data_IF_570521100944
#
_entry.id   IF_570521100944
#
_cell.length_a   1.000
_cell.length_b   1.000
_cell.length_c   1.000
_cell.angle_alpha   90.00
_cell.angle_beta   90.00
_cell.angle_gamma   90.00
#
_symmetry.space_group_name_H-M   'P 1'
#
loop_
_entity.id
_entity.type
_entity.pdbx_description
1 polymer ?
#
# COMPACT_ATOMS: atom_id res chain seq x y z
N UNK A 1 -2.37 -12.40 14.28
CA UNK A 1 -3.07 -12.96 13.45
C UNK A 1 -2.50 -11.67 12.22
N UNK A 2 -2.79 -12.37 11.09
CA UNK A 2 -2.97 -11.39 9.70
C UNK A 2 -4.47 -10.29 10.11
N UNK A 3 -3.57 -9.17 9.71
CA UNK A 3 -4.61 -8.02 9.01
C UNK A 3 -6.14 -8.89 7.90
N UNK A 4 -7.17 -9.11 8.37
CA UNK A 4 -8.13 -9.71 7.60
C UNK A 4 -8.87 -8.19 7.40
N UNK A 5 -9.77 -7.89 6.43
CA UNK A 5 -10.63 -6.62 6.37
C UNK A 5 -11.49 -7.56 5.48
N UNK A 6 -12.95 -7.30 6.25
CA UNK A 6 -14.08 -7.68 5.54
C UNK A 6 -14.91 -6.46 5.00
N UNK A 7 -15.44 -6.65 3.37
CA UNK A 7 -16.60 -5.90 2.69
C UNK A 7 -17.47 -6.32 3.02
N UNK A 8 -18.72 -5.29 3.41
CA UNK A 8 -20.14 -6.32 4.31
C UNK A 8 -21.11 -6.10 2.80
N UNK A 9 -20.49 -7.29 2.17
CA UNK A 9 -21.78 -7.16 0.73
C UNK A 9 -22.62 -7.85 0.53
N UNK A 10 -22.76 -9.18 1.15
CA UNK A 10 -23.18 -10.02 1.61
C UNK A 10 -23.77 -10.96 3.15
N UNK A 11 -24.91 -11.44 3.20
CA UNK A 11 -25.12 -12.01 4.36
C UNK A 11 -23.83 -12.95 4.87
N UNK A 12 -23.47 -13.75 4.52
CA UNK A 12 -22.14 -14.87 4.20
C UNK A 12 -20.95 -13.68 5.10
N UNK A 13 -20.00 -13.02 4.44
CA UNK A 13 -19.46 -11.79 4.73
C UNK A 13 -19.51 -11.20 6.15
N UNK A 14 -21.07 -10.61 6.23
CA UNK A 14 -21.40 -10.77 7.51
C UNK A 14 -21.12 -11.77 8.77
N UNK A 15 -21.98 -13.08 8.29
CA UNK A 15 -21.12 -14.43 9.41
C UNK A 15 -19.56 -14.44 9.63
N UNK A 16 -18.98 -14.15 8.43
CA UNK A 16 -17.27 -14.41 8.50
C UNK A 16 -16.92 -13.30 9.71
N UNK A 17 -17.11 -12.07 9.22
CA UNK A 17 -16.79 -10.68 9.92
C UNK A 17 -16.94 -11.29 11.56
N UNK A 18 -18.38 -11.86 11.74
CA UNK A 18 -18.81 -11.82 13.31
C UNK A 18 -18.12 -13.16 13.70
N UNK A 19 -17.36 -14.03 12.84
CA UNK A 19 -16.92 -15.20 13.24
C UNK A 19 -15.69 -14.38 14.09
N UNK A 20 -14.68 -13.91 12.80
CA UNK A 20 -13.47 -13.58 13.00
C UNK A 20 -13.92 -12.51 14.17
N UNK A 21 -14.53 -11.75 14.98
CA UNK A 21 -14.58 -10.79 15.98
C UNK A 21 -14.25 -12.20 17.18
N UNK A 22 -15.22 -12.98 17.33
CA UNK A 22 -15.42 -13.66 18.50
C UNK A 22 -14.24 -14.52 18.49
N UNK A 23 -13.11 -14.96 17.46
CA UNK A 23 -12.00 -15.64 17.95
C UNK A 23 -10.61 -14.27 17.73
N UNK A 24 -10.67 -13.19 17.83
CA UNK A 24 -9.97 -11.91 17.99
C UNK A 24 -9.29 -12.25 19.68
N UNK A 25 -7.83 -12.31 19.70
CA UNK A 25 -7.15 -12.04 20.90
C UNK A 25 -7.74 -10.41 21.54
N UNK A 26 -7.58 -10.69 22.88
CA UNK A 26 -7.51 -9.66 23.85
C UNK A 26 -6.90 -8.52 22.86
N UNK A 27 -7.44 -6.89 23.47
CA UNK A 27 -6.98 -5.97 22.80
C UNK A 27 -6.66 -5.58 21.50
N UNK A 28 -7.92 -6.88 20.78
CA UNK A 28 -7.91 -6.35 19.08
C UNK A 28 -9.16 -4.80 18.97
N UNK A 29 -9.11 -4.04 18.03
CA UNK A 29 -9.89 -3.17 17.87
C UNK A 29 -11.02 -3.48 16.55
N UNK A 30 -12.37 -3.54 16.66
CA UNK A 30 -13.31 -3.27 15.77
C UNK A 30 -13.20 -1.84 15.04
N UNK A 31 -13.65 -1.66 13.45
CA UNK A 31 -14.62 -0.31 13.23
C UNK A 31 -15.18 -0.31 12.07
N UNK A 32 -16.39 -0.51 12.37
CA UNK A 32 -17.17 -0.40 10.98
C UNK A 32 -17.25 1.22 10.43
N UNK A 33 -17.55 1.61 9.16
CA UNK A 33 -17.62 2.73 8.72
C UNK A 33 -17.98 2.33 6.91
N UNK A 34 -18.56 3.00 6.35
CA UNK A 34 -18.95 3.33 5.30
C UNK A 34 -17.30 2.99 3.87
N UNK A 35 -17.96 1.94 3.29
CA UNK A 35 -16.86 2.11 1.90
C UNK A 35 -16.68 2.85 1.11
N UNK A 36 -15.71 3.46 1.23
CA UNK A 36 -15.00 4.73 0.31
C UNK A 36 -14.27 4.02 -1.35
N UNK A 37 -14.60 5.23 -1.88
CA UNK A 37 -13.86 4.64 -3.31
C UNK A 37 -11.78 4.86 -3.01
N UNK A 38 -12.18 5.88 -2.17
CA UNK A 38 -10.66 6.21 -1.41
C UNK A 38 -10.45 4.94 -0.79
N UNK A 39 -11.14 4.19 -0.12
CA UNK A 39 -10.26 2.91 0.66
C UNK A 39 -9.73 1.74 -0.07
N UNK A 40 -10.93 1.78 -1.01
CA UNK A 40 -10.78 0.47 -1.77
C UNK A 40 -9.22 0.89 -3.04
N UNK A 41 -8.78 2.15 -3.53
CA UNK A 41 -7.57 2.35 -4.15
C UNK A 41 -6.33 2.62 -3.37
N UNK A 42 -6.78 2.64 -1.83
CA UNK A 42 -5.88 2.21 -0.52
C UNK A 42 -5.87 1.09 -0.28
N UNK A 43 -6.75 0.09 -0.41
CA UNK A 43 -6.66 -1.27 -0.25
C UNK A 43 -5.54 -2.01 -1.61
N UNK A 44 -6.26 -1.77 -3.22
CA UNK A 44 -5.57 -2.00 -3.99
C UNK A 44 -3.70 -1.16 -3.92
N UNK A 45 -3.34 -0.15 -3.62
CA UNK A 45 -2.07 0.15 -3.51
C UNK A 45 -1.12 -0.39 -2.57
N UNK A 46 -1.39 -0.90 -1.55
CA UNK A 46 -0.89 -2.04 -0.49
C UNK A 46 -0.70 -3.00 -0.98
N UNK A 47 -1.51 -3.96 -1.68
CA UNK A 47 -1.75 -4.97 -2.46
C UNK A 47 -0.83 -4.93 -3.45
N UNK A 48 -0.42 -3.75 -4.30
CA UNK A 48 0.26 -3.83 -5.37
C UNK A 48 1.74 -3.46 -4.93
N UNK A 49 1.93 -2.76 -3.91
CA UNK A 49 3.52 -2.84 -3.11
C UNK A 49 3.85 -3.87 -2.36
N UNK A 50 2.78 -4.86 -1.67
CA UNK A 50 2.84 -5.80 -1.57
C UNK A 50 3.50 -6.84 -2.56
N UNK A 51 2.71 -6.83 -3.53
CA UNK A 51 3.22 -8.08 -4.79
C UNK A 51 4.78 -7.41 -4.95
N UNK A 52 5.16 -6.18 -5.46
CA UNK A 52 6.11 -5.69 -5.90
C UNK A 52 7.37 -5.95 -5.04
N UNK A 53 7.06 -5.76 -3.51
CA UNK A 53 8.14 -6.20 -2.42
C UNK A 53 8.50 -7.86 -2.07
N UNK A 54 7.91 -8.53 -2.75
CA UNK A 54 7.95 -10.01 -2.76
C UNK A 54 8.50 -10.36 -4.27
N UNK A 55 8.53 -9.51 -4.98
CA UNK A 55 9.24 -9.77 -6.56
C UNK A 55 10.20 -9.69 -7.08
N UNK A 56 10.49 -8.11 -6.58
CA UNK A 56 11.58 -7.13 -6.83
C UNK A 56 12.52 -6.61 -6.43
N UNK A 57 13.74 -7.17 -6.85
CA UNK A 57 14.96 -6.76 -5.90
C UNK A 57 15.07 -5.03 -6.59
N UNK A 58 15.45 -4.49 -6.02
CA UNK A 58 16.34 -2.96 -5.88
C UNK A 58 17.36 -2.40 -5.24
N UNK A 59 18.38 -1.80 -6.04
CA UNK A 59 19.61 -1.12 -5.24
C UNK A 59 19.16 0.13 -4.07
N UNK A 60 19.50 -0.68 -3.34
CA UNK A 60 19.72 0.03 -1.92
C UNK A 60 21.26 0.60 -1.71
N UNK A 61 21.54 1.69 -1.71
CA UNK A 61 23.07 1.63 -1.02
C UNK A 61 24.18 0.64 -1.96
N UNK A 62 23.91 0.61 -3.37
CA UNK A 62 24.72 -0.20 -4.28
C UNK A 62 24.20 -1.64 -3.97
N UNK A 63 23.63 -2.17 -3.09
CA UNK A 63 23.51 -3.54 -2.91
C UNK A 63 21.27 -3.91 -3.41
N UNK A 64 21.64 -4.89 -4.56
CA UNK A 64 20.69 -5.46 -4.48
C UNK A 64 19.81 -5.60 -3.62
N UNK A 65 18.62 -5.43 -2.94
CA UNK A 65 17.85 -6.06 -1.77
C UNK A 65 15.90 -5.86 -2.32
N UNK A 66 15.67 -6.74 -1.44
CA UNK A 66 13.80 -6.73 -1.55
C UNK A 66 13.58 -5.26 -0.41
N UNK A 67 12.72 -4.81 -1.01
CA UNK A 67 12.25 -3.53 -0.50
C UNK A 67 11.10 -4.02 0.55
N UNK A 68 10.66 -3.49 1.40
CA UNK A 68 9.29 -3.66 1.83
C UNK A 68 8.50 -3.06 1.38
N UNK A 69 7.16 -3.18 1.70
CA UNK A 69 5.95 -2.78 0.71
C UNK A 69 5.56 -0.96 1.30
N UNK A 70 6.35 -0.23 2.45
CA UNK A 70 6.26 0.69 2.50
C UNK A 70 7.54 1.39 2.12
N UNK A 71 8.76 0.81 1.62
CA UNK A 71 9.73 1.63 1.03
C UNK A 71 9.61 1.57 -0.50
N UNK A 72 8.95 0.40 -0.58
CA UNK A 72 8.47 0.73 -2.65
C UNK A 72 7.60 1.89 -2.44
N UNK A 73 6.93 2.04 -1.71
CA UNK A 73 5.83 3.41 -1.64
C UNK A 73 6.54 4.78 -1.54
N UNK A 74 7.72 4.81 -0.90
CA UNK A 74 8.09 5.91 -1.03
C UNK A 74 9.15 6.44 -2.22
N UNK A 75 9.97 5.22 -3.11
CA UNK A 75 10.53 5.38 -4.36
C UNK A 75 9.48 5.44 -5.20
N UNK A 76 8.26 5.17 -5.19
CA UNK A 76 6.91 5.47 -6.31
C UNK A 76 6.86 7.17 -6.45
N UNK A 77 6.49 7.20 -4.72
CA UNK A 77 5.52 8.63 -4.77
C UNK A 77 6.61 9.43 -4.82
N UNK A 78 8.23 9.45 -4.60
CA UNK A 78 9.33 9.99 -5.08
C UNK A 78 9.00 10.41 -6.60
N UNK A 79 8.78 9.42 -7.48
CA UNK A 79 8.37 9.89 -8.96
C UNK A 79 7.52 10.39 -9.46
N UNK A 80 6.60 10.77 -8.39
CA UNK A 80 5.77 11.57 -9.06
C UNK A 80 5.75 13.23 -8.62
N UNK A 81 6.80 13.52 -7.82
CA UNK A 81 7.06 14.94 -7.43
C UNK A 81 8.64 14.98 -7.60
N UNK A 82 8.53 16.30 -8.67
CA UNK A 82 10.27 16.49 -8.45
C UNK A 82 10.67 17.37 -7.71
N UNK A 83 9.92 18.19 -6.57
CA UNK A 83 10.78 18.57 -5.56
C UNK A 83 10.81 17.74 -3.98
N UNK A 84 11.83 17.24 -3.90
CA UNK A 84 12.98 16.49 -2.82
C UNK A 84 12.74 17.68 -1.66
N UNK A 85 12.30 17.44 -0.35
CA UNK A 85 12.15 18.43 0.64
C UNK A 85 13.01 17.63 1.98
N UNK A 86 14.35 18.03 2.22
CA UNK A 86 15.51 17.97 3.10
C UNK A 86 15.45 18.81 4.05
N UNK A 87 15.70 18.38 5.40
CA UNK A 87 16.07 18.88 6.24
C UNK A 87 17.22 18.50 7.12
N UNK A 88 18.04 19.22 8.03
CA UNK A 88 19.09 18.88 8.49
C UNK A 88 18.25 18.27 9.64
N UNK A 89 19.40 16.48 9.70
CA UNK A 89 18.89 15.86 11.34
C UNK A 89 19.87 16.61 12.50
N UNK A 90 18.82 16.16 13.24
CA UNK A 90 18.73 16.39 14.65
C UNK A 90 20.79 16.30 15.34
N UNK A 91 20.93 15.37 14.47
CA UNK A 91 22.23 14.98 14.97
C UNK A 91 23.50 14.83 14.01
N UNK A 92 22.98 16.08 13.56
CA UNK A 92 23.70 15.64 11.98
C UNK A 92 23.06 15.02 10.47
N UNK A 93 23.76 15.11 9.67
CA UNK A 93 23.21 14.87 8.35
C UNK A 93 22.20 15.42 7.31
N UNK A 94 21.55 14.41 6.57
CA UNK A 94 20.15 15.17 5.42
C UNK A 94 19.25 14.11 5.61
N UNK A 95 18.22 14.48 6.09
CA UNK A 95 16.78 13.57 6.16
C UNK A 95 15.86 13.72 4.92
N UNK A 96 15.50 13.09 3.95
CA UNK A 96 14.59 13.43 3.04
C UNK A 96 13.43 12.90 3.66
N UNK A 97 12.66 14.36 3.44
CA UNK A 97 10.83 14.40 3.88
C UNK A 97 10.55 13.65 2.88
N UNK A 98 9.49 12.46 2.93
CA UNK A 98 9.02 12.07 2.09
C UNK A 98 8.10 12.66 1.93
N UNK A 99 7.57 11.76 0.45
CA UNK A 99 5.33 12.58 0.62
C UNK A 99 4.64 12.08 1.34
N UNK A 100 3.47 12.43 2.15
CA UNK A 100 2.61 11.85 3.01
C UNK A 100 1.56 11.71 1.91
N UNK A 101 1.85 10.36 1.25
CA UNK A 101 0.50 9.75 0.85
C UNK A 101 -1.17 9.71 1.30
N UNK A 102 -0.35 9.64 2.40
CA UNK A 102 -2.06 10.21 3.25
C UNK A 102 -2.97 11.34 3.31
N UNK A 103 -2.23 12.62 2.30
CA UNK A 103 -2.58 13.59 1.91
C UNK A 103 -2.94 13.66 0.79
N UNK A 104 -2.67 12.48 -0.33
CA UNK A 104 -2.61 12.90 -1.41
C UNK A 104 -4.28 12.72 -2.23
N UNK A 105 -4.63 13.74 -3.12
CA UNK A 105 -5.97 13.71 -3.66
C UNK A 105 -5.91 11.99 -4.53
N UNK A 106 -7.19 12.19 -4.21
CA UNK A 106 -7.95 10.94 -5.42
C UNK A 106 -7.52 10.84 -6.97
N UNK A 107 -7.20 11.87 -7.47
CA UNK A 107 -6.24 11.77 -8.63
C UNK A 107 -4.61 11.49 -8.69
N UNK A 108 -3.89 11.86 -7.47
CA UNK A 108 -2.70 11.83 -7.30
C UNK A 108 -2.58 10.00 -6.86
N UNK A 109 -3.60 9.64 -5.97
CA UNK A 109 -3.38 8.13 -5.60
C UNK A 109 -3.87 7.66 -6.81
N UNK A 110 -4.49 7.87 -7.90
CA UNK A 110 -4.38 7.22 -9.20
C UNK A 110 -3.29 7.30 -10.21
N UNK A 111 -2.51 7.94 -10.02
CA UNK A 111 -1.48 8.62 -10.84
C UNK A 111 -0.25 7.62 -10.66
N UNK A 112 -0.06 7.33 -8.68
CA UNK A 112 0.55 6.79 -8.39
C UNK A 112 0.51 5.10 -8.32
N UNK A 113 -1.01 4.58 -8.84
CA UNK A 113 -1.24 3.52 -9.06
C UNK A 113 -0.77 2.97 -10.37
N UNK A 114 -1.00 3.65 -11.29
CA UNK A 114 -0.79 3.79 -12.39
C UNK A 114 0.49 3.78 -13.19
N UNK A 115 1.87 4.59 -12.10
CA UNK A 115 3.29 4.35 -12.43
C UNK A 115 3.17 2.76 -11.63
N UNK A 116 2.60 2.30 -10.45
CA UNK A 116 2.78 1.35 -9.94
C UNK A 116 2.87 0.28 -10.75
N UNK A 117 1.71 0.01 -11.52
CA UNK A 117 1.34 -0.95 -12.66
C UNK A 117 2.23 -0.81 -13.46
N UNK A 118 2.37 0.06 -14.36
CA UNK A 118 3.64 -0.08 -15.12
C UNK A 118 4.70 -0.34 -14.81
N UNK A 119 5.41 -0.05 -13.75
CA UNK A 119 6.72 -0.18 -13.46
C UNK A 119 6.43 -1.57 -13.09
N UNK A 120 5.50 -2.46 -12.60
CA UNK A 120 5.68 -4.33 -12.01
C UNK A 120 5.24 -4.38 -13.30
N UNK A 121 4.86 -4.50 -14.19
CA UNK A 121 5.19 -4.91 -15.63
C UNK A 121 6.45 -4.98 -16.47
N UNK A 122 6.87 -3.56 -16.78
CA UNK A 122 8.46 -3.89 -16.88
C UNK A 122 9.47 -4.86 -15.98
N UNK A 123 9.04 -4.92 -14.93
CA UNK A 123 9.79 -6.34 -14.40
C UNK A 123 9.42 -7.52 -13.71
N UNK A 124 8.11 -7.88 -14.91
CA UNK A 124 7.38 -9.12 -15.12
C UNK A 124 6.43 -9.25 -13.63
N UNK A 125 6.34 -8.42 -12.69
CA UNK A 125 5.92 -8.73 -11.63
C UNK A 125 3.97 -9.42 -11.90
N UNK A 126 3.98 -10.63 -11.10
CA UNK A 126 2.31 -11.64 -11.10
C UNK A 126 1.63 -10.88 -10.23
N UNK A 127 0.39 -10.34 -10.69
CA UNK A 127 -0.46 -9.58 -9.73
C UNK A 127 -1.02 -10.06 -9.05
N UNK A 128 -1.95 -9.92 -7.94
CA UNK A 128 -2.64 -10.90 -7.20
C UNK A 128 -4.15 -9.62 -7.37
N UNK A 129 -5.26 -10.63 -6.86
CA UNK A 129 -6.58 -10.01 -7.64
C UNK A 129 -6.65 -8.92 -6.93
N UNK A 130 -6.58 -8.41 -6.18
CA UNK A 130 -6.81 -7.18 -5.32
C UNK A 130 -5.73 -6.27 -5.55
N UNK A 131 -4.65 -5.94 -6.22
CA UNK A 131 -4.07 -5.73 -7.05
C UNK A 131 -4.44 -5.16 -8.15
N UNK A 132 -5.61 -5.90 -9.45
CA UNK A 132 -5.77 -5.55 -10.67
C UNK A 132 -7.63 -5.31 -10.34
N UNK A 133 -7.73 -4.81 -9.00
CA UNK A 133 -9.05 -4.53 -9.17
C UNK A 133 -10.33 -5.92 -9.06
N UNK A 134 -11.14 -5.73 -7.65
CA UNK A 134 -12.21 -6.94 -7.59
C UNK A 134 -13.16 -6.96 -9.22
N UNK A 135 -12.34 -6.64 -10.04
CA UNK A 135 -13.20 -7.41 -11.00
C UNK A 135 -12.62 -8.18 -12.55
N UNK A 136 -12.59 -9.07 -11.98
CA UNK A 136 -12.18 -10.32 -12.81
C UNK A 136 -12.99 -11.07 -12.31
#
# INVERSE_FOLDING_TARGET
MSKQTFNLVSPLVRRNAAHAIANAPDNYRVEIRPRTRSLDQNSMMWSILADLSKQVDWMVNGVATKLEAEEWKDVLSASLNQETRMSQGIRGGIVMLGQRTSKMTVRQMSELIELALSFGAEKGVRWSPTSLGSGA
#
